data_IF_367474460915
#
_entry.id   IF_367474460915
#
_cell.length_a   1.000
_cell.length_b   1.000
_cell.length_c   1.000
_cell.angle_alpha   90.00
_cell.angle_beta   90.00
_cell.angle_gamma   90.00
#
_symmetry.space_group_name_H-M   'P 1'
#
loop_
_entity.id
_entity.type
_entity.pdbx_description
1 polymer ?
#
# COMPACT_ATOMS: atom_id res chain seq x y z
N UNK A 1 5.53 5.36 25.53
CA UNK A 1 4.28 5.54 25.55
C UNK A 1 4.27 7.01 25.75
N UNK A 2 4.90 7.35 27.37
CA UNK A 2 4.45 8.65 27.82
C UNK A 2 4.48 9.75 27.15
N UNK A 3 5.64 9.80 26.65
CA UNK A 3 6.13 10.98 25.45
C UNK A 3 4.91 11.12 24.08
N UNK A 4 4.38 9.66 23.86
CA UNK A 4 3.50 10.00 22.59
C UNK A 4 2.10 10.33 23.27
N UNK A 5 1.54 9.74 24.17
CA UNK A 5 0.24 10.51 24.69
C UNK A 5 0.66 11.77 25.15
N UNK A 6 1.67 12.46 25.55
CA UNK A 6 1.68 13.53 26.23
C UNK A 6 1.95 14.61 24.61
N UNK A 7 2.69 14.10 23.77
CA UNK A 7 2.51 15.13 22.26
C UNK A 7 0.81 14.58 21.76
N UNK A 8 0.21 13.48 21.63
CA UNK A 8 -1.06 13.54 21.47
C UNK A 8 -2.23 14.06 22.09
N UNK A 9 -2.14 14.50 23.54
CA UNK A 9 -2.82 15.13 24.50
C UNK A 9 -2.97 16.73 24.05
N UNK A 10 -1.11 17.12 23.99
CA UNK A 10 -1.39 18.38 23.29
C UNK A 10 -1.33 19.15 22.38
N UNK A 11 -1.65 18.56 21.09
CA UNK A 11 -2.33 18.63 20.48
C UNK A 11 -4.03 18.42 20.14
N UNK A 12 -4.23 17.68 20.59
CA UNK A 12 -6.03 17.73 20.94
C UNK A 12 -6.12 18.67 21.86
N UNK A 13 -7.34 19.29 20.55
CA UNK A 13 -7.87 20.47 20.43
C UNK A 13 -7.21 21.90 21.13
N UNK A 14 -6.16 21.39 20.62
CA UNK A 14 -5.12 23.17 20.52
C UNK A 14 -5.93 23.60 19.42
N UNK A 15 -5.63 24.87 19.93
CA UNK A 15 -6.11 25.98 18.87
C UNK A 15 -5.07 26.30 17.44
N UNK A 16 -5.71 26.28 16.01
CA UNK A 16 -4.79 26.55 14.82
C UNK A 16 -3.58 27.87 15.07
N UNK A 17 -3.91 28.98 15.88
CA UNK A 17 -3.25 29.91 16.10
C UNK A 17 -1.94 30.00 17.09
N UNK A 18 -2.84 28.96 18.33
CA UNK A 18 -1.82 28.42 19.29
C UNK A 18 -0.50 27.22 18.79
N UNK A 19 -1.19 26.70 17.79
CA UNK A 19 -0.21 25.44 16.92
C UNK A 19 0.34 26.57 16.19
N UNK A 20 0.53 27.15 15.24
CA UNK A 20 1.10 28.36 14.76
C UNK A 20 2.58 28.87 14.96
N UNK A 21 2.01 29.54 16.75
CA UNK A 21 2.95 30.25 17.35
C UNK A 21 3.91 29.60 17.86
N UNK A 22 3.41 27.70 18.30
CA UNK A 22 4.45 27.19 18.30
C UNK A 22 5.66 26.58 17.96
N UNK A 23 5.04 26.33 16.42
CA UNK A 23 5.57 26.09 15.09
C UNK A 23 7.02 26.76 14.52
N UNK A 24 6.43 28.17 14.83
CA UNK A 24 7.51 29.21 14.67
C UNK A 24 8.30 29.41 15.70
N UNK A 25 7.93 29.32 16.79
CA UNK A 25 8.88 29.02 17.77
C UNK A 25 9.92 28.00 17.75
N UNK A 26 9.47 26.61 17.06
CA UNK A 26 10.67 25.96 17.13
C UNK A 26 11.06 25.70 15.92
N UNK A 27 11.15 26.16 14.89
CA UNK A 27 11.10 25.59 13.35
C UNK A 27 11.59 27.20 12.99
N UNK A 28 11.52 28.66 13.43
CA UNK A 28 11.79 29.70 12.96
C UNK A 28 11.38 30.00 11.76
N UNK A 29 10.29 29.18 11.04
CA UNK A 29 9.24 29.56 9.81
C UNK A 29 8.10 29.60 10.23
N UNK A 30 7.38 29.98 9.39
CA UNK A 30 5.85 30.46 9.87
C UNK A 30 5.66 28.80 8.85
N UNK A 31 4.20 28.02 9.72
CA UNK A 31 3.55 27.85 8.88
C UNK A 31 2.47 28.32 7.77
N UNK A 32 2.19 28.10 6.61
CA UNK A 32 1.35 28.73 5.90
C UNK A 32 0.68 27.93 5.30
N UNK A 33 -0.48 27.47 5.76
CA UNK A 33 -1.56 27.00 4.90
C UNK A 33 -2.40 26.89 3.96
N UNK A 34 -2.03 28.37 3.81
CA UNK A 34 -2.78 28.95 2.49
C UNK A 34 -2.31 28.55 1.20
N UNK A 35 -1.62 27.79 0.95
CA UNK A 35 -0.88 27.03 -0.28
C UNK A 35 -1.40 26.31 -0.96
N UNK A 36 -2.27 26.21 -1.15
CA UNK A 36 -3.40 25.17 -2.15
C UNK A 36 -4.90 25.60 -2.44
N UNK A 37 -4.53 24.76 -3.50
CA UNK A 37 -5.75 25.42 -5.17
C UNK A 37 -7.11 25.51 -4.73
N UNK A 38 -7.96 26.27 -5.41
CA UNK A 38 -9.04 27.07 -5.19
C UNK A 38 -10.36 26.09 -4.63
N UNK A 39 -10.47 26.11 -3.19
CA UNK A 39 -11.92 25.19 -3.06
C UNK A 39 -12.04 25.02 -2.21
N UNK A 40 -10.73 24.74 -1.36
CA UNK A 40 -10.89 24.05 0.12
C UNK A 40 -9.98 25.11 1.01
N UNK A 41 -10.45 25.51 2.06
CA UNK A 41 -9.65 26.29 3.55
C UNK A 41 -8.87 24.80 4.25
N UNK A 42 -7.69 25.37 3.81
CA UNK A 42 -6.49 23.98 4.72
C UNK A 42 -6.91 24.68 6.27
N UNK A 43 -6.65 25.73 6.54
CA UNK A 43 -7.42 26.45 7.87
C UNK A 43 -8.03 25.57 8.16
N UNK A 44 -9.41 25.72 8.36
CA UNK A 44 -10.23 24.87 8.82
C UNK A 44 -10.24 23.60 8.74
N UNK A 45 -9.69 23.06 7.68
CA UNK A 45 -9.59 21.52 7.70
C UNK A 45 -8.25 21.13 8.66
N UNK A 46 -7.44 21.72 8.62
CA UNK A 46 -6.99 21.74 9.75
C UNK A 46 -7.14 22.04 11.58
N UNK A 47 -7.96 23.16 11.70
CA UNK A 47 -8.58 23.44 12.96
C UNK A 47 -9.75 21.96 13.53
N UNK A 48 -10.10 21.60 12.62
CA UNK A 48 -11.18 20.50 12.46
C UNK A 48 -10.25 19.61 12.94
N UNK A 49 -9.36 18.75 11.89
CA UNK A 49 -8.49 18.06 12.84
C UNK A 49 -8.10 17.84 14.10
N UNK A 50 -7.60 18.76 13.87
CA UNK A 50 -6.74 19.36 15.93
C UNK A 50 -8.18 18.69 16.86
N UNK A 51 -9.48 19.74 16.61
CA UNK A 51 -10.87 19.66 17.75
C UNK A 51 -11.01 17.82 17.54
N UNK A 52 -10.83 16.97 16.58
CA UNK A 52 -11.27 15.82 16.54
C UNK A 52 -10.04 15.18 16.76
N UNK A 53 -9.47 15.09 16.65
CA UNK A 53 -7.61 14.46 17.71
C UNK A 53 -6.90 13.53 16.24
N UNK A 54 -7.40 14.11 15.18
CA UNK A 54 -7.31 13.76 13.73
C UNK A 54 -6.08 13.47 13.21
N UNK A 55 -4.85 12.65 13.94
CA UNK A 55 -3.42 13.28 13.34
C UNK A 55 -2.19 12.23 13.80
N UNK A 56 -1.52 11.79 12.45
CA UNK A 56 -0.68 10.71 12.75
C UNK A 56 0.71 11.09 13.76
N UNK A 57 1.34 10.69 14.03
CA UNK A 57 2.43 10.66 15.09
C UNK A 57 2.93 9.53 14.75
N UNK A 58 4.12 10.13 14.08
CA UNK A 58 5.31 9.76 13.59
C UNK A 58 7.00 9.24 14.39
N UNK A 59 6.98 7.92 15.01
CA UNK A 59 8.04 8.22 15.82
C UNK A 59 9.39 7.52 15.09
N UNK A 60 10.62 8.55 14.74
CA UNK A 60 12.16 8.18 14.15
C UNK A 60 12.61 7.25 15.51
N UNK A 61 12.91 6.08 15.33
CA UNK A 61 13.74 5.16 15.83
C UNK A 61 15.34 4.70 15.37
N UNK A 62 15.84 3.71 15.92
CA UNK A 62 17.32 3.26 15.61
C UNK A 62 17.17 1.84 15.20
N UNK A 63 16.06 1.34 15.92
CA UNK A 63 15.45 0.23 16.11
C UNK A 63 14.12 -0.70 15.87
N UNK A 64 13.32 -1.31 15.53
CA UNK A 64 12.05 -1.36 15.98
C UNK A 64 11.81 -3.20 16.22
N UNK A 65 11.92 -2.93 17.97
CA UNK A 65 12.18 -3.97 18.13
C UNK A 65 10.09 -5.21 19.00
N UNK A 66 10.54 -6.14 19.09
CA UNK A 66 9.12 -6.84 19.19
C UNK A 66 7.85 -5.72 20.59
N UNK A 67 8.98 -5.48 21.76
CA UNK A 67 7.92 -4.60 22.40
C UNK A 67 7.38 -3.27 22.14
N UNK A 68 8.58 -2.41 20.70
CA UNK A 68 8.40 -1.19 20.37
C UNK A 68 6.79 -1.54 19.50
N UNK A 69 6.67 -2.79 18.39
CA UNK A 69 5.37 -3.13 17.54
C UNK A 69 4.23 -3.32 17.92
N UNK A 70 3.93 -4.14 19.72
CA UNK A 70 3.35 -3.92 20.81
C UNK A 70 2.93 -2.73 21.28
N UNK A 71 3.56 -1.76 21.13
CA UNK A 71 3.77 -0.54 21.68
C UNK A 71 2.82 0.46 20.56
N UNK A 72 3.22 -0.02 19.51
CA UNK A 72 2.56 0.90 18.31
C UNK A 72 1.31 0.27 17.75
N UNK A 73 0.90 -1.00 17.75
CA UNK A 73 -0.69 -1.87 17.91
C UNK A 73 -1.32 -1.72 18.80
N UNK A 74 -0.98 -1.59 20.15
CA UNK A 74 -2.04 -1.23 21.40
C UNK A 74 -2.82 0.12 21.19
N UNK A 75 -1.81 1.55 21.25
CA UNK A 75 -2.65 2.65 20.72
C UNK A 75 -3.31 2.90 19.55
N UNK A 76 -2.80 2.22 18.40
CA UNK A 76 -3.91 2.02 16.88
C UNK A 76 -5.01 1.08 17.35
N UNK A 77 -5.10 -0.21 18.24
CA UNK A 77 -6.25 -0.85 18.58
C UNK A 77 -7.06 -0.23 19.25
N UNK A 78 -7.04 0.55 20.11
CA UNK A 78 -7.50 1.21 21.26
C UNK A 78 -8.38 2.66 20.70
N UNK A 79 -7.38 3.51 19.80
CA UNK A 79 -7.11 4.48 19.15
C UNK A 79 -8.52 4.27 18.19
N UNK A 80 -9.63 5.23 17.72
CA UNK A 80 -10.77 5.30 17.09
C UNK A 80 -9.77 5.53 15.57
N UNK A 81 -10.71 5.46 14.61
CA UNK A 81 -9.96 5.72 13.00
C UNK A 81 -9.16 6.63 12.45
N UNK A 82 -9.31 7.73 13.54
CA UNK A 82 -8.85 8.90 12.86
C UNK A 82 -7.31 9.55 13.28
N UNK A 83 -7.05 8.53 14.41
CA UNK A 83 -5.52 8.65 15.05
C UNK A 83 -5.17 7.66 14.77
N UNK A 84 -3.57 7.82 14.26
CA UNK A 84 -2.55 7.10 14.09
C UNK A 84 -1.13 6.95 14.44
N UNK A 85 -0.75 5.80 14.76
CA UNK A 85 0.81 5.84 15.29
C UNK A 85 1.55 5.23 14.33
N UNK A 86 2.55 5.60 13.87
CA UNK A 86 3.70 4.93 12.88
C UNK A 86 4.99 5.13 13.45
N UNK A 87 5.75 3.89 13.27
CA UNK A 87 7.09 4.21 13.41
C UNK A 87 8.16 4.24 12.18
N UNK A 88 9.17 4.84 12.44
CA UNK A 88 10.36 4.75 11.36
C UNK A 88 11.12 4.21 11.73
N UNK A 89 12.14 3.31 10.99
CA UNK A 89 13.51 2.84 11.88
C UNK A 89 14.53 3.53 10.36
N UNK A 90 15.17 4.23 10.70
CA UNK A 90 16.22 4.75 10.22
C UNK A 90 17.41 3.82 10.10
N UNK A 91 17.64 2.78 9.52
CA UNK A 91 19.01 1.73 9.14
C UNK A 91 20.01 2.96 8.08
N UNK A 92 21.42 2.67 9.05
CA UNK A 92 22.64 3.14 8.63
C UNK A 92 22.79 2.59 7.71
N UNK A 93 23.57 2.61 6.05
CA UNK A 93 23.96 1.72 5.36
C UNK A 93 25.64 2.73 4.66
N UNK A 94 26.86 2.40 5.40
CA UNK A 94 27.67 3.12 4.69
C UNK A 94 28.46 2.29 3.77
N UNK A 95 28.39 3.29 2.59
CA UNK A 95 29.34 2.76 1.71
C UNK A 95 29.99 3.76 0.93
N UNK A 96 31.41 3.08 1.51
CA UNK A 96 32.95 4.09 1.34
C UNK A 96 32.49 5.94 2.27
N UNK A 97 32.75 6.39 1.46
CA UNK A 97 32.23 8.70 2.45
C UNK A 97 30.87 8.49 2.56
N UNK A 98 29.81 8.12 1.78
CA UNK A 98 28.43 7.97 1.61
C UNK A 98 27.65 7.18 3.10
N UNK A 99 26.82 7.98 3.80
CA UNK A 99 26.14 7.18 4.89
C UNK A 99 24.78 7.65 4.24
N UNK A 100 24.07 6.35 3.45
CA UNK A 100 22.96 6.35 3.45
C UNK A 100 21.87 5.90 4.23
N UNK A 101 20.76 6.73 5.17
CA UNK A 101 19.98 6.00 5.72
C UNK A 101 18.44 5.81 4.84
N UNK A 102 18.77 4.56 5.45
CA UNK A 102 17.19 3.81 4.94
C UNK A 102 15.84 3.65 5.72
N UNK A 103 14.60 4.15 5.33
CA UNK A 103 12.92 4.35 6.29
C UNK A 103 12.62 2.95 6.06
N UNK A 104 12.75 2.22 6.93
CA UNK A 104 11.46 1.19 7.20
C UNK A 104 10.41 1.37 7.94
N UNK A 105 9.80 1.55 6.96
CA UNK A 105 8.04 2.34 7.98
C UNK A 105 7.46 0.80 8.92
N UNK A 106 7.15 0.61 9.54
CA UNK A 106 6.00 -0.06 10.66
C UNK A 106 4.85 1.09 10.96
N UNK A 107 3.07 -0.18 10.57
CA UNK A 107 2.31 0.34 11.10
C UNK A 107 1.40 1.54 10.56
N UNK A 108 1.89 1.39 9.03
CA UNK A 108 1.43 2.63 8.21
C UNK A 108 0.02 1.79 7.69
N UNK A 109 0.09 0.47 7.30
CA UNK A 109 -0.76 -0.09 6.94
C UNK A 109 -1.27 -0.04 7.67
N UNK A 110 -1.37 -0.17 9.26
CA UNK A 110 -2.17 -0.27 9.95
C UNK A 110 -3.14 0.96 10.32
N UNK A 111 -2.38 2.44 10.10
CA UNK A 111 -3.17 3.50 9.84
C UNK A 111 -4.26 3.60 8.99
N UNK A 112 -4.03 2.99 7.76
CA UNK A 112 -4.66 3.24 6.60
C UNK A 112 -5.78 1.83 6.78
N UNK A 113 -5.96 0.65 7.18
CA UNK A 113 -6.58 -0.06 7.60
C UNK A 113 -7.72 0.49 8.54
N UNK A 114 -7.29 1.57 9.07
CA UNK A 114 -7.91 1.92 10.01
C UNK A 114 -8.80 3.15 9.85
N UNK A 115 -8.87 3.77 9.20
CA UNK A 115 -9.29 4.64 8.42
C UNK A 115 -11.11 4.17 8.26
N UNK A 116 -11.99 4.09 9.10
CA UNK A 116 -13.25 4.03 8.96
C UNK A 116 -13.74 4.96 8.21
N UNK A 117 -14.36 4.91 7.10
CA UNK A 117 -15.60 5.78 6.45
C UNK A 117 -16.16 6.66 7.01
N UNK A 118 -15.88 7.59 7.26
CA UNK A 118 -16.65 8.68 7.04
C UNK A 118 -17.69 7.94 6.07
N UNK A 119 -19.28 7.76 6.15
CA UNK A 119 -19.79 7.52 5.29
C UNK A 119 -19.54 8.40 3.98
N UNK A 120 -18.35 7.82 3.16
CA UNK A 120 -17.41 7.76 1.44
C UNK A 120 -18.93 7.01 0.69
N UNK A 121 -19.83 7.87 -0.08
CA UNK A 121 -20.56 6.28 -1.16
C UNK A 121 -18.81 5.91 -1.47
N UNK A 122 -19.89 4.62 -1.79
CA UNK A 122 -19.06 3.48 -2.27
C UNK A 122 -19.25 3.66 -3.68
N UNK A 123 -17.63 4.15 -4.40
CA UNK A 123 -18.28 3.71 -5.84
C UNK A 123 -17.91 2.72 -6.53
N UNK A 124 -18.75 2.33 -7.21
CA UNK A 124 -18.71 1.08 -8.03
C UNK A 124 -17.39 1.21 -9.37
N UNK A 125 -16.43 0.79 -9.11
CA UNK A 125 -15.36 0.93 -9.88
C UNK A 125 -15.00 -0.57 -10.70
N UNK A 126 -15.03 -0.03 -12.24
CA UNK A 126 -15.00 -0.98 -13.38
C UNK A 126 -13.47 -0.25 -13.75
N UNK A 127 -13.23 -0.91 -14.95
CA UNK A 127 -11.93 -0.25 -15.96
C UNK A 127 -12.35 0.97 -16.57
N UNK A 128 -13.60 1.40 -16.98
CA UNK A 128 -14.07 2.52 -17.46
C UNK A 128 -13.74 3.38 -16.78
N UNK A 129 -14.52 3.68 -14.79
CA UNK A 129 -14.32 4.27 -14.50
C UNK A 129 -13.00 4.31 -13.42
N UNK A 130 -12.17 3.62 -13.17
CA UNK A 130 -10.58 3.52 -13.05
C UNK A 130 -10.08 4.49 -14.15
N UNK A 131 -10.07 3.72 -15.19
CA UNK A 131 -9.52 4.62 -16.53
C UNK A 131 -9.81 6.14 -16.21
N UNK A 132 -11.12 6.42 -16.42
CA UNK A 132 -11.37 8.01 -16.30
C UNK A 132 -10.64 8.35 -15.48
N UNK A 133 -10.57 8.04 -13.90
CA UNK A 133 -10.50 8.67 -12.98
C UNK A 133 -8.45 8.79 -13.15
N UNK A 134 -8.15 7.80 -13.47
CA UNK A 134 -6.57 8.03 -14.02
C UNK A 134 -6.46 9.13 -14.68
N UNK A 135 -7.20 9.79 -16.15
CA UNK A 135 -6.91 10.73 -16.82
C UNK A 135 -6.97 12.00 -16.09
N UNK A 136 -7.73 12.14 -14.57
CA UNK A 136 -7.91 13.40 -14.05
C UNK A 136 -7.20 13.58 -13.25
N UNK A 137 -6.49 12.24 -12.19
CA UNK A 137 -6.14 12.61 -10.99
C UNK A 137 -4.55 11.14 -11.16
N UNK A 138 -4.36 11.09 -12.11
CA UNK A 138 -2.98 9.78 -12.14
C UNK A 138 -2.71 9.78 -13.72
N UNK A 139 -2.57 10.90 -14.63
CA UNK A 139 -2.27 10.59 -16.27
C UNK A 139 -1.60 9.71 -16.10
N UNK A 140 -0.25 10.33 -15.86
CA UNK A 140 1.02 8.58 -16.06
C UNK A 140 1.02 8.23 -15.88
N UNK A 141 -0.13 7.33 -15.88
CA UNK A 141 -0.13 5.92 -15.74
C UNK A 141 -1.75 5.41 -16.40
N UNK A 142 -2.03 6.26 -16.87
CA UNK A 142 -3.30 5.38 -18.18
C UNK A 142 -2.50 4.42 -19.33
N UNK A 143 -1.48 4.83 -19.56
CA UNK A 143 -0.66 3.60 -20.51
C UNK A 143 -1.05 2.61 -20.13
N UNK A 144 -0.01 2.48 -18.92
CA UNK A 144 0.05 1.44 -17.91
C UNK A 144 -0.99 0.67 -17.65
N UNK A 145 -2.28 1.11 -17.33
CA UNK A 145 -3.54 0.38 -16.45
C UNK A 145 -3.93 -0.03 -18.06
N UNK A 146 -3.84 0.67 -19.03
CA UNK A 146 -4.29 0.17 -20.34
C UNK A 146 -3.27 -1.67 -20.71
N UNK A 147 -2.33 -1.78 -20.64
CA UNK A 147 -0.82 -2.37 -21.22
C UNK A 147 -1.62 -3.12 -20.00
N UNK A 148 -2.20 -3.43 -18.81
CA UNK A 148 -1.74 -4.01 -17.54
C UNK A 148 -3.07 -4.71 -18.09
N UNK A 149 -4.42 -3.98 -18.21
CA UNK A 149 -5.67 -5.16 -18.84
C UNK A 149 -5.43 -5.61 -20.14
N UNK A 150 -4.98 -5.57 -20.85
CA UNK A 150 -4.80 -5.76 -22.04
C UNK A 150 -3.99 -6.98 -22.03
N UNK A 151 -3.00 -7.33 -21.90
CA UNK A 151 -2.04 -8.33 -21.25
C UNK A 151 -2.68 -9.09 -20.49
N UNK A 152 -3.46 -8.84 -19.31
CA UNK A 152 -3.89 -10.03 -18.53
C UNK A 152 -5.37 -10.54 -19.32
N UNK A 153 -6.10 -9.56 -20.13
CA UNK A 153 -6.89 -10.23 -21.14
C UNK A 153 -6.48 -11.27 -21.75
N UNK A 154 -5.57 -10.92 -23.00
CA UNK A 154 -4.82 -12.12 -23.65
C UNK A 154 -4.16 -13.13 -22.88
N UNK A 155 -3.85 -13.03 -21.67
CA UNK A 155 -3.13 -14.13 -20.97
C UNK A 155 -4.30 -15.20 -20.10
N UNK A 156 -5.50 -14.41 -20.57
CA UNK A 156 -7.18 -15.28 -20.30
C UNK A 156 -6.90 -14.81 -18.50
N UNK A 157 -6.81 -13.91 -18.37
CA UNK A 157 -7.28 -13.50 -17.14
C UNK A 157 -8.35 -12.29 -16.68
N UNK A 158 -9.02 -12.24 -16.10
CA UNK A 158 -10.07 -11.29 -16.41
C UNK A 158 -10.41 -10.19 -15.36
N UNK A 159 -10.59 -9.03 -15.18
CA UNK A 159 -10.48 -8.07 -14.88
C UNK A 159 -12.01 -8.11 -13.75
N UNK A 160 -11.87 -7.56 -12.29
CA UNK A 160 -12.96 -7.09 -11.85
C UNK A 160 -12.84 -6.18 -10.85
N UNK A 161 -14.25 -5.51 -11.31
CA UNK A 161 -13.99 -4.03 -10.54
C UNK A 161 -14.37 -4.60 -9.25
N UNK A 162 -14.52 -3.24 -8.78
CA UNK A 162 -14.33 -3.59 -7.00
C UNK A 162 -15.86 -2.11 -6.14
N UNK A 163 -15.99 -2.39 -4.82
CA UNK A 163 -16.58 -1.07 -4.84
C UNK A 163 -16.12 -0.68 -3.40
N UNK A 164 -15.73 0.24 -3.74
CA UNK A 164 -14.36 1.39 -2.44
C UNK A 164 -14.28 2.57 -3.25
N UNK A 165 -13.96 3.00 -1.96
CA UNK A 165 -13.82 4.83 -1.70
C UNK A 165 -12.93 4.72 -2.94
N UNK A 166 -11.62 4.57 -2.75
CA UNK A 166 -10.73 4.99 -3.75
C UNK A 166 -10.61 4.00 -4.73
N UNK A 167 -10.38 4.55 -6.24
CA UNK A 167 -10.32 3.35 -7.40
C UNK A 167 -9.90 1.93 -7.23
N UNK A 168 -10.23 1.00 -7.22
CA UNK A 168 -9.41 -0.20 -7.11
C UNK A 168 -9.90 -1.36 -8.11
N UNK A 169 -9.35 -2.31 -8.34
CA UNK A 169 -10.00 -3.72 -8.92
C UNK A 169 -8.99 -4.77 -8.99
N UNK A 170 -9.45 -5.59 -9.82
CA UNK A 170 -8.51 -6.96 -9.75
C UNK A 170 -8.37 -8.03 -10.40
N UNK A 171 -7.69 -8.90 -10.71
CA UNK A 171 -7.11 -9.92 -11.10
C UNK A 171 -7.47 -11.14 -10.14
N UNK A 172 -8.47 -12.24 -9.74
CA UNK A 172 -8.51 -13.50 -9.55
C UNK A 172 -7.68 -14.17 -9.86
N UNK A 173 -6.68 -14.56 -9.17
CA UNK A 173 -5.74 -15.84 -10.19
C UNK A 173 -6.28 -16.94 -9.12
N UNK A 174 -6.62 -17.84 -10.29
CA UNK A 174 -6.82 -19.15 -10.38
C UNK A 174 -6.05 -20.27 -10.54
N UNK A 175 -5.61 -21.65 -9.66
CA UNK A 175 -5.32 -22.37 -9.66
C UNK A 175 -5.72 -23.30 -10.78
N UNK A 176 -4.88 -24.67 -10.76
CA UNK A 176 -5.00 -26.07 -11.80
C UNK A 176 -6.23 -26.44 -11.62
N UNK A 177 -7.47 -26.76 -10.59
CA UNK A 177 -7.86 -26.99 -9.53
C UNK A 177 -9.56 -25.98 -9.54
N UNK A 178 -9.33 -24.48 -10.20
CA UNK A 178 -10.24 -23.81 -10.51
C UNK A 178 -10.20 -23.07 -8.64
N UNK A 179 -9.28 -23.47 -8.11
CA UNK A 179 -9.43 -22.70 -6.58
C UNK A 179 -8.78 -21.28 -6.93
N UNK A 180 -9.34 -20.37 -6.15
CA UNK A 180 -8.90 -19.32 -5.99
C UNK A 180 -7.49 -19.00 -5.37
N UNK A 181 -6.57 -18.71 -5.29
CA UNK A 181 -5.10 -18.51 -4.78
C UNK A 181 -4.81 -17.50 -4.09
N UNK A 182 -5.50 -16.51 -4.83
CA UNK A 182 -5.09 -15.01 -4.74
C UNK A 182 -5.69 -13.91 -5.63
N UNK A 183 -5.65 -12.46 -5.37
CA UNK A 183 -5.36 -11.78 -6.54
C UNK A 183 -4.51 -10.21 -6.54
N UNK A 184 -4.05 -10.18 -7.90
CA UNK A 184 -3.36 -9.28 -8.45
C UNK A 184 -4.13 -7.72 -8.73
N UNK A 185 -3.98 -6.62 -7.60
CA UNK A 185 -4.87 -6.16 -8.04
C UNK A 185 -4.40 -4.02 -8.08
N UNK A 186 -5.01 -3.60 -8.29
CA UNK A 186 -4.70 -2.31 -8.96
C UNK A 186 -5.50 -1.58 -7.83
N UNK A 187 -4.95 -0.51 -6.69
CA UNK A 187 -5.13 0.25 -5.74
C UNK A 187 -4.22 1.54 -6.05
N UNK A 188 -5.15 2.92 -5.76
CA UNK A 188 -4.75 4.30 -5.41
C UNK A 188 -4.37 4.35 -4.10
N UNK A 189 -3.05 4.33 -3.86
CA UNK A 189 -2.68 5.13 -2.55
C UNK A 189 -1.97 6.53 -2.39
N UNK A 190 -2.32 7.29 -1.19
CA UNK A 190 -2.30 8.35 -1.52
C UNK A 190 -0.88 8.96 -0.88
N UNK A 191 -0.05 9.14 -2.04
CA UNK A 191 1.12 9.60 -1.65
C UNK A 191 2.59 8.42 -3.26
N UNK A 192 2.02 7.67 -2.95
CA UNK A 192 2.27 6.75 -4.01
C UNK A 192 2.07 6.50 -5.52
N UNK A 193 0.65 6.72 -5.68
CA UNK A 193 0.07 6.84 -6.39
C UNK A 193 -0.56 4.84 -6.84
N UNK A 194 -1.34 5.67 -7.93
CA UNK A 194 -1.79 3.86 -8.53
C UNK A 194 -1.09 2.68 -8.62
N UNK A 195 -1.45 1.50 -7.90
CA UNK A 195 -0.19 0.69 -7.63
C UNK A 195 -0.62 -0.43 -7.63
N UNK A 196 0.39 -1.70 -7.82
CA UNK A 196 0.14 -3.01 -8.36
C UNK A 196 -0.07 -3.21 -6.91
N UNK A 197 -0.82 -4.30 -6.34
CA UNK A 197 -0.79 -5.25 -5.01
C UNK A 197 -0.85 -6.69 -5.18
N UNK A 198 -0.15 -7.34 -4.40
CA UNK A 198 0.17 -8.97 -4.87
C UNK A 198 -0.76 -9.55 -3.64
N UNK A 199 -2.27 -9.76 -3.54
CA UNK A 199 -2.64 -10.57 -2.18
C UNK A 199 -2.44 -12.24 -2.64
N UNK A 200 -1.58 -12.79 -2.24
CA UNK A 200 -1.42 -14.58 -2.25
C UNK A 200 -2.38 -15.07 -0.41
N UNK A 201 -2.33 -14.21 0.47
CA UNK A 201 -2.72 -14.76 1.95
C UNK A 201 -3.72 -15.51 1.68
N UNK A 202 -4.30 -16.13 1.08
CA UNK A 202 -4.88 -17.25 0.77
C UNK A 202 -4.24 -18.52 0.84
N UNK A 203 -3.34 -18.78 -0.27
CA UNK A 203 -2.63 -19.88 0.02
C UNK A 203 -1.71 -20.70 0.80
N UNK A 204 -1.16 -19.26 1.92
CA UNK A 204 -1.36 -19.93 3.92
C UNK A 204 -1.98 -20.23 4.47
N UNK A 205 -3.25 -20.61 3.74
CA UNK A 205 -4.70 -21.59 4.86
C UNK A 205 -5.00 -22.29 3.98
N UNK A 206 -4.88 -22.68 2.91
CA UNK A 206 -5.09 -23.98 2.21
C UNK A 206 -4.45 -25.01 2.48
N UNK A 207 -4.92 -26.36 2.31
CA UNK A 207 -4.51 -27.48 2.56
C UNK A 207 -3.56 -28.02 1.00
N UNK A 208 -2.78 -28.82 1.41
CA UNK A 208 -1.64 -28.88 0.39
C UNK A 208 -2.20 -29.15 -0.82
N UNK A 209 -3.35 -30.14 -0.85
CA UNK A 209 -4.04 -30.32 -2.18
C UNK A 209 -4.66 -28.71 -2.93
N UNK A 210 -4.88 -27.66 -2.45
CA UNK A 210 -5.12 -26.65 -3.30
C UNK A 210 -4.34 -25.68 -3.70
N UNK A 211 -2.97 -25.82 -3.36
CA UNK A 211 -2.02 -24.72 -3.58
C UNK A 211 -1.01 -25.93 -4.58
N UNK A 212 -0.74 -25.02 -5.80
CA UNK A 212 0.40 -25.64 -6.37
C UNK A 212 1.68 -25.62 -6.34
N UNK A 213 1.99 -27.02 -6.90
CA UNK A 213 3.66 -27.66 -6.37
C UNK A 213 4.29 -26.95 -6.00
N UNK A 214 5.33 -27.14 -5.57
CA UNK A 214 6.83 -26.34 -5.07
C UNK A 214 7.35 -26.27 -6.39
N UNK A 215 7.54 -27.08 -7.28
CA UNK A 215 7.99 -26.00 -8.48
C UNK A 215 7.81 -25.03 -9.12
N UNK A 216 6.40 -25.49 -9.29
CA UNK A 216 5.59 -24.35 -9.86
C UNK A 216 5.45 -22.97 -9.18
N UNK A 217 5.59 -22.88 -8.06
CA UNK A 217 5.20 -21.61 -7.21
C UNK A 217 6.85 -21.34 -6.74
N UNK A 218 7.83 -22.11 -7.29
CA UNK A 218 9.18 -21.43 -7.45
C UNK A 218 9.55 -20.73 -8.39
N UNK A 219 9.07 -21.74 -9.98
CA UNK A 219 9.07 -20.80 -11.28
C UNK A 219 8.31 -19.53 -10.80
N UNK A 220 7.53 -19.28 -10.69
CA UNK A 220 6.54 -17.76 -10.35
C UNK A 220 7.45 -16.54 -9.40
N UNK A 221 7.75 -17.17 -8.64
CA UNK A 221 8.70 -16.51 -7.63
C UNK A 221 10.48 -16.12 -8.33
N UNK A 222 10.89 -17.20 -9.05
CA UNK A 222 12.09 -16.96 -9.85
C UNK A 222 11.67 -15.47 -11.00
N UNK A 223 10.61 -15.94 -11.61
CA UNK A 223 10.51 -14.91 -12.69
C UNK A 223 9.29 -13.51 -12.36
N UNK A 224 8.93 -13.44 -11.07
CA UNK A 224 8.91 -12.09 -10.49
C UNK A 224 10.61 -11.50 -10.14
N UNK A 225 11.26 -12.49 -9.40
CA UNK A 225 12.01 -12.05 -8.75
C UNK A 225 13.78 -11.53 -10.24
N UNK A 226 13.00 -11.88 -11.61
CA UNK A 226 13.80 -11.71 -12.34
C UNK A 226 13.44 -9.88 -12.45
N UNK A 227 12.09 -9.61 -12.50
CA UNK A 227 11.57 -8.07 -12.89
C UNK A 227 12.06 -7.28 -11.95
N UNK A 228 13.33 -6.44 -12.30
CA UNK A 228 14.07 -5.61 -11.43
C UNK A 228 12.66 -4.77 -10.15
N UNK A 229 11.94 -4.18 -10.71
CA UNK A 229 10.67 -3.44 -9.70
C UNK A 229 10.06 -4.58 -9.03
N UNK A 230 9.85 -5.69 -9.45
CA UNK A 230 9.10 -7.12 -8.28
C UNK A 230 9.87 -7.39 -7.44
N UNK A 231 11.66 -7.47 -7.67
CA UNK A 231 12.30 -8.20 -6.92
C UNK A 231 11.79 -8.36 -5.82
N UNK A 232 11.38 -7.37 -4.88
CA UNK A 232 11.18 -7.32 -3.34
C UNK A 232 9.83 -8.17 -2.81
N UNK A 233 8.92 -7.57 -4.00
CA UNK A 233 7.53 -8.50 -4.05
C UNK A 233 7.61 -9.96 -4.10
N UNK A 234 8.50 -10.27 -4.74
CA UNK A 234 9.07 -12.36 -4.73
C UNK A 234 9.62 -12.46 -3.75
N UNK A 235 10.66 -11.87 -3.00
CA UNK A 235 11.19 -11.53 -2.02
C UNK A 235 10.78 -12.04 -0.80
N UNK A 236 9.45 -11.09 -0.80
CA UNK A 236 8.88 -11.02 1.10
C UNK A 236 7.50 -12.02 0.63
N UNK A 237 6.87 -12.52 -0.49
CA UNK A 237 5.90 -13.71 -0.97
C UNK A 237 6.98 -15.18 -0.74
N UNK A 238 8.43 -15.08 -1.00
CA UNK A 238 8.82 -16.31 -0.71
C UNK A 238 9.69 -16.38 0.86
N UNK A 239 10.10 -15.34 1.54
CA UNK A 239 10.48 -15.12 3.09
C UNK A 239 9.38 -15.52 4.29
N UNK A 240 7.86 -15.23 3.40
CA UNK A 240 6.61 -15.00 4.41
C UNK A 240 5.72 -16.32 4.06
N UNK A 241 6.54 -17.26 2.94
CA UNK A 241 5.19 -18.39 2.55
C UNK A 241 3.60 -17.83 2.32
N UNK A 242 4.21 -16.80 1.21
CA UNK A 242 2.64 -15.66 0.96
C UNK A 242 2.00 -15.80 2.29
N UNK A 243 2.18 -15.67 3.28
CA UNK A 243 1.70 -14.92 4.71
C UNK A 243 1.37 -13.98 4.82
N UNK A 244 2.21 -13.16 4.08
CA UNK A 244 2.91 -11.74 4.15
C UNK A 244 2.13 -10.60 4.13
N UNK A 245 1.76 -9.66 3.92
CA UNK A 245 0.37 -8.38 4.22
C UNK A 245 0.39 -7.89 2.60
N UNK A 246 0.96 -8.61 1.72
CA UNK A 246 0.29 -8.36 0.08
C UNK A 246 1.33 -6.83 -0.03
N UNK A 247 2.87 -7.31 -0.29
CA UNK A 247 3.47 -6.17 -1.28
C UNK A 247 3.35 -5.93 -2.32
N UNK A 248 3.61 -4.75 -2.48
CA UNK A 248 3.03 -3.71 -3.51
C UNK A 248 4.24 -3.00 -4.25
N UNK A 249 3.68 -2.80 -5.68
CA UNK A 249 4.73 -1.69 -6.07
C UNK A 249 4.08 -0.52 -7.21
N UNK A 250 4.40 1.13 -7.24
CA UNK A 250 3.91 1.83 -8.13
C UNK A 250 3.86 1.11 -9.39
N UNK A 251 2.74 1.89 -10.04
CA UNK A 251 2.60 1.77 -11.26
C UNK A 251 3.54 1.79 -12.43
N UNK A 252 3.71 3.18 -11.90
CA UNK A 252 5.01 4.14 -12.65
C UNK A 252 5.99 3.53 -12.75
N UNK A 253 6.54 2.48 -11.90
CA UNK A 253 7.73 2.09 -11.47
C UNK A 253 7.94 0.51 -12.54
N UNK A 254 7.04 0.11 -13.03
CA UNK A 254 6.85 -0.86 -14.33
C UNK A 254 7.08 -0.97 -15.52
N UNK A 255 7.91 -0.74 -16.07
CA UNK A 255 7.76 -0.57 -17.47
C UNK A 255 7.05 -1.33 -18.26
N UNK A 256 6.81 -1.48 -19.61
CA UNK A 256 5.77 -2.07 -20.55
C UNK A 256 6.42 -3.78 -20.27
N UNK A 257 7.53 -4.10 -20.36
CA UNK A 257 8.20 -4.87 -20.75
C UNK A 257 7.89 -5.91 -19.21
N UNK A 258 7.70 -4.76 -17.92
CA UNK A 258 7.87 -5.83 -17.06
C UNK A 258 6.41 -6.12 -16.77
N UNK A 259 5.48 -5.18 -17.35
CA UNK A 259 3.68 -5.46 -17.05
C UNK A 259 3.56 -6.74 -17.76
N UNK A 260 4.77 -6.96 -18.70
CA UNK A 260 4.37 -8.36 -19.47
C UNK A 260 4.81 -9.43 -19.18
N UNK A 261 6.34 -9.38 -18.17
CA UNK A 261 6.60 -10.57 -17.63
C UNK A 261 5.77 -10.81 -16.50
N UNK A 262 5.17 -9.59 -15.88
CA UNK A 262 4.59 -9.92 -14.64
C UNK A 262 3.24 -10.38 -14.82
N UNK A 263 2.64 -10.59 -15.77
CA UNK A 263 1.11 -11.19 -16.14
C UNK A 263 1.87 -12.69 -17.14
N UNK A 264 3.24 -12.99 -17.79
CA UNK A 264 3.74 -14.65 -17.87
C UNK A 264 3.51 -15.48 -16.48
N UNK A 265 4.93 -14.27 -15.73
CA UNK A 265 4.39 -15.05 -14.61
C UNK A 265 3.16 -15.16 -13.85
N UNK A 266 2.05 -14.99 -13.09
CA UNK A 266 1.15 -14.98 -13.36
C UNK A 266 0.02 -16.60 -14.00
N UNK A 267 0.49 -16.29 -15.41
CA UNK A 267 0.11 -17.55 -16.14
C UNK A 267 0.46 -18.95 -15.27
N UNK A 268 1.77 -19.10 -15.26
CA UNK A 268 2.19 -20.15 -14.20
C UNK A 268 1.38 -20.78 -13.48
N UNK A 269 0.81 -19.79 -12.53
CA UNK A 269 0.10 -20.39 -11.41
C UNK A 269 -1.29 -20.87 -12.06
N UNK A 270 -1.90 -20.57 -13.47
CA UNK A 270 -3.04 -21.15 -13.98
C UNK A 270 -3.26 -22.14 -14.77
N UNK A 271 -1.68 -22.34 -15.41
CA UNK A 271 -1.64 -23.12 -16.21
C UNK A 271 -1.85 -24.86 -15.82
N UNK A 272 -2.43 -25.77 -16.37
CA UNK A 272 -2.89 -27.19 -16.08
C UNK A 272 -1.81 -28.30 -16.90
N UNK A 273 -0.97 -28.71 -16.13
CA UNK A 273 0.13 -29.79 -16.89
C UNK A 273 -0.64 -30.57 -17.67
N UNK A 274 -2.00 -30.50 -18.04
CA UNK A 274 -2.81 -31.80 -18.67
C UNK A 274 -3.27 -31.10 -20.15
N UNK A 275 -1.80 -31.23 -21.24
CA UNK A 275 -2.06 -31.17 -22.15
C UNK A 275 -1.12 -32.02 -23.22
N UNK A 276 -0.85 -32.83 -22.73
CA UNK A 276 0.22 -33.50 -23.79
C UNK A 276 -0.28 -35.17 -23.15
N UNK A 277 -1.33 -35.89 -23.61
CA UNK A 277 -1.25 -37.10 -24.05
C UNK A 277 -2.45 -37.01 -25.95
#
# INVERSE_FOLDING_TARGET
>A
MGQMFDYASRLWKMDVDEFATQWRTRTSRPLDPDDAAEGFSLRDSFAMNLAEGRFRIVLAVDRINPPLKRMIEYPNVMAGPATSVIAVEYSRLKQGEVEILMPHVYGQELAEAKSVPVKRDLTAWDADSIRSWLQEYDSGNVDRFELFLATARSAGLSFLGSKTVNPAGSLPIFGPSNTQLGTVSIFYFSGQGSSVEFNFTRMSKMSDEGVPDSPVLDQFLTQLEDIPALRDVALNLRSSRFASRKPNVPLSDLSNDSIQKMVDALKILTYRADSVS
#
